data_IF_745458834661
#
_entry.id   IF_745458834661
#
_cell.length_a   1.000
_cell.length_b   1.000
_cell.length_c   1.000
_cell.angle_alpha   90.00
_cell.angle_beta   90.00
_cell.angle_gamma   90.00
#
_symmetry.space_group_name_H-M   'P 1'
#
loop_
_entity.id
_entity.type
_entity.pdbx_description
1 polymer ?
#
# COMPACT_ATOMS: atom_id res chain seq x y z
N UNK A 1 -8.59 17.54 -20.08
CA UNK A 1 -7.66 17.82 -19.07
C UNK A 1 -7.93 19.38 -18.44
N UNK A 2 -9.08 19.70 -18.03
CA UNK A 2 -9.57 20.73 -17.74
C UNK A 2 -10.72 20.33 -16.61
N UNK A 3 -10.02 20.31 -15.11
CA UNK A 3 -10.96 20.54 -13.73
C UNK A 3 -9.81 20.59 -12.74
N UNK A 4 -9.24 20.60 -13.08
CA UNK A 4 -7.86 20.91 -11.14
C UNK A 4 -7.51 22.17 -10.64
N UNK A 5 -7.95 23.37 -11.38
CA UNK A 5 -7.27 24.72 -11.72
C UNK A 5 -7.85 25.69 -10.99
N UNK A 6 -9.33 25.37 -10.25
CA UNK A 6 -9.77 26.33 -9.46
C UNK A 6 -10.41 26.32 -7.47
N UNK A 7 -9.53 25.74 -7.06
CA UNK A 7 -9.80 25.80 -5.40
C UNK A 7 -8.58 25.85 -4.57
N UNK A 8 -7.49 27.21 -5.16
CA UNK A 8 -6.71 28.09 -4.26
C UNK A 8 -7.04 29.27 -4.02
N UNK A 9 -6.93 29.79 -3.27
CA UNK A 9 -7.14 31.20 -2.32
C UNK A 9 -8.45 31.49 -2.18
N UNK A 10 -9.09 30.91 -1.51
CA UNK A 10 -10.29 32.31 -0.71
C UNK A 10 -10.37 31.81 0.65
N UNK A 11 -10.02 32.46 1.53
CA UNK A 11 -10.23 32.55 3.41
C UNK A 11 -9.69 31.97 4.55
N UNK A 12 -8.21 32.73 4.94
CA UNK A 12 -7.97 32.69 6.38
C UNK A 12 -8.82 33.18 7.09
N UNK A 13 -10.31 32.85 7.33
CA UNK A 13 -10.69 33.03 8.67
C UNK A 13 -10.90 31.72 9.68
N UNK A 14 -10.79 32.55 10.64
CA UNK A 14 -10.72 31.54 12.12
C UNK A 14 -12.27 30.68 11.97
N UNK A 15 -12.49 29.65 11.22
CA UNK A 15 -13.63 28.90 11.73
C UNK A 15 -13.89 28.24 12.61
N UNK A 16 -14.18 28.63 13.82
CA UNK A 16 -14.28 28.23 15.40
C UNK A 16 -14.73 26.87 15.11
N UNK A 17 -13.58 26.12 15.64
CA UNK A 17 -13.57 24.81 15.61
C UNK A 17 -15.00 24.34 16.67
N UNK A 18 -16.15 23.85 15.84
CA UNK A 18 -17.22 23.14 16.89
C UNK A 18 -17.61 21.44 16.42
N UNK A 19 -16.83 21.20 17.20
CA UNK A 19 -16.98 19.71 17.77
C UNK A 19 -17.62 18.98 16.91
N UNK A 20 -19.10 19.25 16.98
CA UNK A 20 -20.27 18.26 16.64
C UNK A 20 -20.81 19.54 15.71
N UNK A 21 -20.20 19.89 14.67
CA UNK A 21 -20.98 20.14 13.19
C UNK A 21 -20.75 19.54 11.86
N UNK A 22 -21.86 19.48 11.24
CA UNK A 22 -21.65 18.24 9.96
C UNK A 22 -20.48 19.10 9.11
N UNK A 23 -20.05 20.50 8.98
CA UNK A 23 -18.63 21.03 8.08
C UNK A 23 -17.51 20.53 8.93
N UNK A 24 -17.60 20.67 10.29
CA UNK A 24 -16.32 19.62 11.04
C UNK A 24 -16.43 17.47 10.46
N UNK A 25 -17.71 17.02 10.33
CA UNK A 25 -17.98 15.75 10.07
C UNK A 25 -17.42 15.79 8.54
N UNK A 26 -17.70 16.41 7.74
CA UNK A 26 -17.71 16.21 6.52
C UNK A 26 -15.83 16.97 6.27
N UNK A 27 -15.09 17.65 6.67
CA UNK A 27 -14.38 17.99 6.79
C UNK A 27 -12.83 16.61 7.24
N UNK A 28 -13.34 15.95 8.36
CA UNK A 28 -12.64 14.60 8.66
C UNK A 28 -12.85 13.35 8.26
N UNK A 29 -14.38 12.99 7.64
CA UNK A 29 -14.68 11.79 7.08
C UNK A 29 -15.34 11.59 6.11
N UNK A 30 -15.57 12.67 5.22
CA UNK A 30 -16.43 12.78 4.36
C UNK A 30 -15.39 13.23 2.62
N UNK A 31 -14.21 14.21 3.00
CA UNK A 31 -13.38 15.02 2.08
C UNK A 31 -12.13 13.92 2.33
N UNK A 32 -11.05 14.30 1.03
CA UNK A 32 -9.87 13.97 1.03
C UNK A 32 -9.21 15.21 2.19
N UNK A 33 -8.08 14.65 2.99
CA UNK A 33 -7.51 15.61 3.97
C UNK A 33 -6.31 16.17 3.23
N UNK A 34 -5.89 17.39 3.32
CA UNK A 34 -5.04 18.01 3.22
C UNK A 34 -3.40 16.95 2.96
N UNK A 35 -2.74 17.10 1.89
CA UNK A 35 -1.54 16.44 2.14
C UNK A 35 -1.05 16.88 3.23
N UNK A 36 -0.73 17.62 3.62
CA UNK A 36 0.27 18.13 4.81
C UNK A 36 -0.38 17.26 6.31
N UNK A 37 -2.02 16.87 6.70
CA UNK A 37 -2.26 16.67 7.57
C UNK A 37 -2.55 14.98 6.89
N UNK A 38 -2.69 14.54 6.08
CA UNK A 38 -2.21 12.96 5.51
C UNK A 38 -0.85 12.60 6.52
N UNK A 39 0.51 13.73 5.65
CA UNK A 39 1.53 13.12 6.09
C UNK A 39 1.92 13.10 7.44
N UNK A 40 1.34 14.07 8.08
CA UNK A 40 1.51 14.16 9.95
C UNK A 40 0.76 12.99 10.58
N UNK A 41 -0.32 12.31 10.12
CA UNK A 41 -0.92 11.54 10.70
C UNK A 41 0.07 10.25 10.53
N UNK A 42 0.32 9.67 9.23
CA UNK A 42 1.02 8.99 8.54
C UNK A 42 2.16 9.00 9.79
N UNK A 43 3.22 9.99 9.76
CA UNK A 43 4.11 10.12 10.71
C UNK A 43 3.80 9.33 11.94
N UNK A 44 3.11 10.10 12.66
CA UNK A 44 2.32 9.77 14.32
C UNK A 44 1.93 8.10 14.18
N UNK A 45 1.02 8.05 13.23
CA UNK A 45 0.41 6.32 13.27
C UNK A 45 1.98 5.26 13.24
N UNK A 46 2.94 5.62 12.05
CA UNK A 46 4.15 5.23 12.00
C UNK A 46 5.17 5.06 13.07
N UNK A 47 5.41 6.07 13.62
CA UNK A 47 6.22 6.45 14.97
C UNK A 47 5.34 5.23 16.47
N UNK A 48 3.89 5.46 16.37
CA UNK A 48 3.50 4.36 17.03
C UNK A 48 4.03 3.13 16.77
N UNK A 49 3.99 2.59 15.99
CA UNK A 49 4.07 1.52 15.31
C UNK A 49 5.31 0.78 15.44
N UNK A 50 6.28 1.93 15.47
CA UNK A 50 7.71 1.44 15.35
C UNK A 50 8.28 1.28 16.47
N UNK A 51 7.29 2.05 17.34
CA UNK A 51 7.76 2.33 19.05
C UNK A 51 6.84 0.83 19.51
N UNK A 52 6.13 -0.12 19.17
CA UNK A 52 5.74 -0.85 19.98
C UNK A 52 6.05 -2.36 19.41
N UNK A 53 6.15 -2.40 17.61
CA UNK A 53 6.74 -3.28 16.94
C UNK A 53 8.22 -3.75 16.81
N UNK A 54 8.93 -2.77 16.62
CA UNK A 54 10.09 -2.44 16.54
C UNK A 54 10.52 -2.65 15.29
N UNK A 55 9.72 -2.89 14.28
CA UNK A 55 9.54 -2.86 12.89
C UNK A 55 8.81 -2.06 11.85
N UNK A 56 9.49 -1.67 10.85
CA UNK A 56 8.11 -1.01 10.26
C UNK A 56 6.97 -1.85 9.26
N UNK A 57 5.95 -1.52 9.18
CA UNK A 57 5.06 -2.07 8.34
C UNK A 57 5.70 -2.45 6.77
N UNK A 58 4.48 -3.80 6.58
CA UNK A 58 4.98 -4.99 5.51
C UNK A 58 3.36 -5.27 4.48
N UNK A 59 3.18 -4.98 3.36
CA UNK A 59 2.26 -5.40 2.44
C UNK A 59 2.44 -6.73 1.97
N UNK A 60 3.37 -6.82 1.22
CA UNK A 60 3.94 -7.70 0.77
C UNK A 60 4.07 -9.13 0.85
N UNK A 61 4.79 -9.36 2.37
CA UNK A 61 4.59 -10.74 2.45
C UNK A 61 4.14 -11.28 3.20
N UNK A 62 2.85 -10.69 3.47
CA UNK A 62 1.57 -11.84 3.62
C UNK A 62 0.82 -12.63 2.70
N UNK A 63 1.01 -12.11 1.38
CA UNK A 63 0.59 -12.60 -0.29
C UNK A 63 1.91 -13.94 -0.32
N UNK A 64 2.99 -14.10 -0.29
CA UNK A 64 3.95 -15.23 -0.04
C UNK A 64 3.47 -16.27 0.70
N UNK A 65 2.92 -15.99 2.08
CA UNK A 65 2.86 -16.51 3.43
C UNK A 65 1.20 -17.32 2.32
N UNK A 66 0.28 -16.40 1.75
CA UNK A 66 -1.08 -16.86 1.76
C UNK A 66 -1.17 -18.46 0.34
N UNK A 67 -0.27 -17.61 -0.37
CA UNK A 67 0.54 -18.30 -2.17
C UNK A 67 0.58 -19.66 -1.20
N UNK A 68 2.04 -19.69 -0.41
CA UNK A 68 2.76 -21.41 0.43
C UNK A 68 1.46 -21.67 0.98
N UNK A 69 0.99 -21.53 1.70
CA UNK A 69 -0.32 -21.82 2.47
C UNK A 69 -1.57 -22.39 1.66
N UNK A 70 -1.45 -21.51 0.34
CA UNK A 70 -2.77 -22.42 -0.75
C UNK A 70 -1.50 -23.55 -1.37
N UNK A 71 -0.36 -23.58 -1.43
CA UNK A 71 0.20 -25.20 -1.91
C UNK A 71 0.06 -25.76 -1.30
N UNK A 72 0.21 -25.46 0.13
CA UNK A 72 0.17 -26.85 1.42
C UNK A 72 -1.52 -27.46 1.30
N UNK A 73 -2.63 -26.44 0.99
CA UNK A 73 -3.41 -27.13 0.82
C UNK A 73 -3.48 -28.28 -0.65
N UNK A 74 -3.14 -27.88 -2.05
CA UNK A 74 -2.38 -28.99 -2.71
C UNK A 74 -1.45 -29.80 -2.38
N UNK A 75 -1.43 -29.71 -0.97
CA UNK A 75 -0.45 -31.28 -1.01
C UNK A 75 0.93 -30.95 -1.31
N UNK A 76 1.55 -29.99 -1.32
CA UNK A 76 3.13 -29.69 -1.23
C UNK A 76 3.61 -29.50 0.23
N UNK A 77 4.22 -29.77 0.64
CA UNK A 77 5.26 -30.29 1.97
C UNK A 77 5.65 -29.10 2.22
N UNK A 78 5.32 -28.76 3.57
CA UNK A 78 6.53 -27.36 3.74
C UNK A 78 8.16 -27.25 3.93
N UNK A 79 8.44 -28.40 3.87
CA UNK A 79 9.95 -28.69 3.62
C UNK A 79 10.68 -27.84 2.13
N UNK A 80 10.05 -28.78 0.88
CA UNK A 80 9.86 -27.42 -0.03
C UNK A 80 9.93 -26.20 -0.02
N UNK A 81 8.67 -26.14 0.35
CA UNK A 81 8.25 -24.63 0.33
C UNK A 81 9.35 -23.71 0.87
N UNK A 82 9.84 -23.79 2.18
CA UNK A 82 10.97 -23.73 2.76
C UNK A 82 12.22 -23.31 1.92
N UNK A 83 12.61 -24.73 1.34
CA UNK A 83 13.79 -24.89 0.57
C UNK A 83 13.94 -23.20 -0.88
N UNK A 84 12.58 -23.71 -1.76
CA UNK A 84 12.92 -22.75 -2.48
C UNK A 84 12.47 -21.31 -2.07
N UNK A 85 11.77 -20.48 -0.83
CA UNK A 85 11.41 -19.94 -0.56
C UNK A 85 12.69 -19.34 0.62
N UNK A 86 13.51 -20.27 0.68
CA UNK A 86 14.51 -19.53 1.50
C UNK A 86 14.34 -18.82 2.84
N UNK A 87 12.83 -19.50 3.49
CA UNK A 87 12.72 -18.38 4.48
C UNK A 87 12.22 -19.83 5.63
N UNK A 88 12.36 -19.38 7.31
CA UNK A 88 12.22 -20.21 8.04
C UNK A 88 10.63 -20.79 8.01
N UNK A 89 10.83 -22.03 8.46
CA UNK A 89 9.30 -22.72 8.79
C UNK A 89 8.40 -21.84 9.92
N UNK A 90 9.01 -21.21 10.47
CA UNK A 90 8.19 -20.51 11.47
C UNK A 90 6.75 -19.53 10.60
N UNK A 91 7.52 -19.01 9.39
CA UNK A 91 6.63 -17.80 8.93
C UNK A 91 5.38 -18.49 8.50
N UNK A 92 5.62 -19.91 8.19
CA UNK A 92 4.47 -20.41 7.17
C UNK A 92 3.33 -21.11 8.29
N UNK A 93 4.06 -21.78 9.10
CA UNK A 93 3.29 -22.55 10.46
C UNK A 93 1.98 -21.36 11.71
N UNK A 94 3.13 -19.87 11.60
CA UNK A 94 2.31 -18.99 12.65
C UNK A 94 0.71 -18.94 12.42
N UNK A 95 -0.20 -18.27 13.20
CA UNK A 95 -1.19 -18.72 12.99
C UNK A 95 -1.40 -16.90 12.38
N UNK A 96 -2.48 -16.84 11.81
CA UNK A 96 -3.11 -15.43 10.96
C UNK A 96 -2.89 -14.28 11.96
N UNK A 97 -3.80 -14.30 13.32
CA UNK A 97 -3.63 -13.21 14.21
C UNK A 97 -2.53 -12.80 15.06
N UNK A 98 -1.59 -14.22 14.62
CA UNK A 98 -0.32 -13.39 15.48
C UNK A 98 0.95 -13.33 14.69
N UNK A 99 0.42 -12.92 13.50
CA UNK A 99 1.14 -12.57 12.36
C UNK A 99 1.49 -11.08 12.09
N UNK A 100 2.57 -10.50 12.98
CA UNK A 100 1.98 -8.69 12.87
C UNK A 100 1.62 -8.33 11.58
N UNK A 101 2.24 -8.90 10.70
CA UNK A 101 2.05 -7.55 9.09
C UNK A 101 0.79 -8.46 8.53
N UNK A 102 0.23 -9.21 9.18
CA UNK A 102 -1.28 -10.17 8.07
C UNK A 102 -2.07 -9.39 9.32
N UNK A 103 -1.94 -8.91 10.62
CA UNK A 103 -2.83 -7.89 10.85
C UNK A 103 -3.22 -7.11 10.98
N UNK A 104 -1.63 -5.89 10.29
CA UNK A 104 -1.90 -4.84 9.85
C UNK A 104 -2.30 -4.99 8.49
N UNK A 105 -2.12 -5.69 7.67
CA UNK A 105 -3.04 -5.80 5.90
C UNK A 105 -4.52 -5.83 6.52
N UNK A 106 -4.77 -6.60 7.40
CA UNK A 106 -6.30 -6.72 7.78
C UNK A 106 -6.84 -5.46 8.43
N UNK A 107 -6.20 -5.02 8.96
CA UNK A 107 -6.49 -3.37 9.34
C UNK A 107 -6.41 -2.54 8.42
N UNK A 108 -5.77 -2.11 7.70
CA UNK A 108 -5.77 -1.23 6.44
C UNK A 108 -6.80 -1.70 5.34
N UNK A 109 -7.23 -3.25 5.39
CA UNK A 109 -8.71 -3.68 4.58
C UNK A 109 -9.65 -3.21 5.13
N UNK A 110 -9.52 -2.97 6.45
CA UNK A 110 -11.21 -2.94 6.96
C UNK A 110 -11.29 -1.26 7.25
N UNK A 111 -10.02 -0.75 7.36
CA UNK A 111 -9.79 0.66 7.49
C UNK A 111 -10.15 1.52 6.75
N UNK A 112 -10.06 0.96 5.12
CA UNK A 112 -10.34 1.69 4.36
C UNK A 112 -11.71 0.85 3.56
N UNK A 113 -12.24 0.34 4.17
CA UNK A 113 -13.76 -0.02 3.66
C UNK A 113 -14.31 0.77 4.30
N UNK A 114 -14.06 0.89 5.42
CA UNK A 114 -14.85 1.67 6.87
C UNK A 114 -14.71 3.57 5.84
N UNK A 115 -13.60 3.76 5.69
CA UNK A 115 -13.49 4.93 5.15
C UNK A 115 -14.52 5.58 3.64
N UNK A 116 -14.30 4.02 2.99
CA UNK A 116 -15.13 4.17 1.78
C UNK A 116 -16.53 4.56 1.80
N UNK A 117 -16.93 3.76 2.67
CA UNK A 117 -18.30 4.24 3.44
C UNK A 117 -18.75 5.28 4.03
N UNK A 118 -17.90 6.10 4.59
CA UNK A 118 -18.09 7.50 5.13
C UNK A 118 -17.94 8.33 4.23
N UNK A 119 -17.28 8.07 3.34
CA UNK A 119 -17.36 9.45 2.18
C UNK A 119 -18.59 9.02 1.13
N UNK A 120 -19.23 8.15 1.42
CA UNK A 120 -20.25 7.66 0.31
C UNK A 120 -19.76 6.88 -0.62
N UNK A 121 -18.96 6.53 -1.06
CA UNK A 121 -18.10 6.23 -2.13
C UNK A 121 -17.92 4.96 -3.12
N UNK A 122 -18.78 4.34 -1.76
CA UNK A 122 -18.83 2.97 -2.50
C UNK A 122 -19.56 2.26 -3.54
N UNK A 123 -18.96 2.13 -4.43
CA UNK A 123 -19.26 1.76 -5.83
C UNK A 123 -19.10 0.58 -6.28
N UNK A 124 -19.70 -0.54 -5.96
CA UNK A 124 -19.34 -2.12 -6.60
C UNK A 124 -19.61 -1.98 -8.45
N UNK A 125 -18.49 -1.37 -8.72
CA UNK A 125 -18.66 -1.40 -10.72
C UNK A 125 -17.86 -2.33 -11.37
N UNK A 126 -18.69 -3.91 -11.41
CA UNK A 126 -17.59 -4.79 -12.09
C UNK A 126 -17.72 -4.92 -13.63
N UNK A 127 -17.21 -3.44 -14.11
CA UNK A 127 -17.23 -3.08 -15.84
C UNK A 127 -16.07 -3.38 -16.17
N UNK A 128 -15.45 -4.58 -16.70
CA UNK A 128 -14.25 -4.77 -16.98
C UNK A 128 -14.32 -4.77 -18.41
N UNK A 129 -14.40 -3.63 -18.88
CA UNK A 129 -14.55 -2.91 -20.00
C UNK A 129 -12.81 -2.65 -20.84
N UNK A 130 -12.32 -3.16 -20.62
CA UNK A 130 -10.29 -3.38 -20.23
C UNK A 130 -9.96 -4.57 -21.45
N UNK A 131 -9.49 -3.31 -22.55
CA UNK A 131 -8.72 -3.97 -23.76
C UNK A 131 -7.84 -5.46 -23.57
N UNK A 132 -7.62 -6.74 -24.59
CA UNK A 132 -7.00 -7.63 -24.45
C UNK A 132 -5.24 -7.41 -23.93
N UNK A 133 -4.83 -5.60 -24.52
CA UNK A 133 -3.90 -5.16 -24.51
C UNK A 133 -3.46 -4.89 -22.97
N UNK A 134 -4.62 -3.98 -22.28
CA UNK A 134 -4.43 -3.54 -20.79
C UNK A 134 -4.14 -4.55 -20.10
N UNK A 135 -5.12 -5.62 -19.89
CA UNK A 135 -4.95 -6.54 -18.94
C UNK A 135 -3.36 -7.40 -19.20
N UNK A 136 -2.78 -7.61 -20.30
CA UNK A 136 -1.58 -8.09 -20.81
C UNK A 136 -0.23 -6.86 -19.85
N UNK A 137 -0.81 -5.81 -20.01
CA UNK A 137 0.10 -4.43 -19.39
C UNK A 137 -0.21 -4.73 -18.02
N UNK A 138 -1.08 -5.26 -17.39
CA UNK A 138 -1.74 -5.41 -15.79
C UNK A 138 -0.94 -6.82 -15.41
N UNK A 139 -1.23 -7.35 -16.47
CA UNK A 139 -0.24 -8.68 -15.62
C UNK A 139 1.37 -8.96 -15.66
N UNK A 140 1.83 -8.28 -16.13
CA UNK A 140 3.23 -7.89 -16.79
C UNK A 140 3.73 -6.95 -15.70
N UNK A 141 2.88 -6.06 -14.88
CA UNK A 141 3.56 -5.29 -14.03
C UNK A 141 2.99 -5.96 -13.06
N UNK A 142 2.42 -6.65 -12.52
CA UNK A 142 2.21 -7.15 -11.76
C UNK A 142 2.93 -8.88 -11.35
N UNK A 143 3.35 -8.80 -12.47
CA UNK A 143 4.67 -9.80 -12.55
C UNK A 143 5.94 -9.16 -11.80
N UNK A 144 6.26 -8.09 -12.75
CA UNK A 144 7.55 -7.02 -12.49
C UNK A 144 7.26 -6.79 -10.66
N UNK A 145 6.40 -6.05 -10.73
CA UNK A 145 6.04 -5.83 -8.94
C UNK A 145 6.15 -6.79 -8.08
N UNK A 146 5.86 -8.19 -8.50
CA UNK A 146 6.09 -8.81 -7.35
C UNK A 146 7.61 -9.76 -7.25
N UNK A 147 8.39 -9.93 -8.53
CA UNK A 147 9.48 -10.17 -8.78
C UNK A 147 10.72 -8.84 -8.17
N UNK A 148 10.40 -7.64 -8.62
CA UNK A 148 11.21 -7.20 -8.00
C UNK A 148 11.07 -6.66 -6.37
N UNK A 149 9.63 -6.64 -5.75
CA UNK A 149 9.47 -7.02 -4.23
C UNK A 149 10.47 -8.43 -3.57
N UNK A 150 10.67 -9.22 -4.23
CA UNK A 150 11.71 -10.26 -4.16
C UNK A 150 13.33 -9.87 -4.29
N UNK A 151 13.63 -9.20 -4.88
CA UNK A 151 15.41 -8.49 -4.86
C UNK A 151 15.56 -7.24 -3.93
N UNK A 152 14.36 -6.68 -3.75
CA UNK A 152 14.65 -5.51 -2.86
C UNK A 152 14.17 -6.08 -1.67
N UNK A 153 13.80 -7.39 -1.10
CA UNK A 153 13.36 -7.60 0.28
C UNK A 153 12.60 -6.73 0.88
N UNK A 154 11.43 -6.24 -0.14
CA UNK A 154 10.46 -4.92 0.79
C UNK A 154 9.91 -4.61 -0.65
N UNK A 155 8.42 -3.81 -0.04
CA UNK A 155 7.48 -3.12 -1.00
C UNK A 155 7.79 -1.79 -0.51
N UNK A 156 7.31 -0.63 -1.59
CA UNK A 156 7.32 0.73 -0.94
C UNK A 156 7.25 1.45 0.31
N UNK A 157 6.66 0.71 0.99
CA UNK A 157 6.78 0.39 2.32
C UNK A 157 7.97 0.17 3.39
N UNK A 158 8.50 -1.18 3.24
CA UNK A 158 9.00 -2.13 3.49
C UNK A 158 10.46 -1.51 3.45
N UNK A 159 11.11 -1.36 2.10
CA UNK A 159 11.90 -1.04 1.37
C UNK A 159 12.62 0.42 0.96
N UNK A 160 11.34 1.23 1.22
CA UNK A 160 11.81 2.75 1.02
C UNK A 160 11.21 3.27 2.05
N UNK A 161 10.07 3.35 2.93
CA UNK A 161 9.70 4.37 3.91
C UNK A 161 10.50 3.88 5.25
N UNK A 162 10.04 3.04 5.53
CA UNK A 162 10.90 2.42 6.84
C UNK A 162 12.07 3.15 6.92
N UNK A 163 13.30 2.30 5.76
CA UNK A 163 14.91 2.67 5.68
C UNK A 163 14.73 4.16 5.72
N UNK A 164 14.00 4.51 5.15
CA UNK A 164 14.28 6.68 4.98
C UNK A 164 14.05 6.74 6.40
N UNK A 165 13.12 6.18 7.05
CA UNK A 165 12.52 6.86 8.60
C UNK A 165 13.72 6.53 9.41
N UNK A 166 14.14 5.74 9.62
CA UNK A 166 15.64 4.79 10.20
C UNK A 166 16.55 5.97 9.72
N UNK A 167 16.60 6.40 9.00
CA UNK A 167 18.30 7.39 7.67
C UNK A 167 19.39 6.14 7.57
N UNK A 168 18.36 4.85 6.76
CA UNK A 168 19.59 4.27 5.92
C UNK A 168 19.54 4.58 4.49
N UNK A 169 20.68 4.72 4.32
CA UNK A 169 21.23 4.64 2.69
C UNK A 169 20.61 4.35 1.41
N UNK A 170 19.91 2.52 2.13
CA UNK A 170 19.15 2.16 1.21
C UNK A 170 17.97 2.29 0.82
N UNK A 171 17.33 2.89 1.70
CA UNK A 171 16.19 3.92 1.33
C UNK A 171 16.21 4.53 0.43
N UNK A 172 17.49 5.18 0.46
CA UNK A 172 17.24 6.18 -0.62
C UNK A 172 17.71 6.00 -2.23
N UNK A 173 18.82 4.97 -2.52
CA UNK A 173 19.22 4.12 -2.80
C UNK A 173 17.55 3.27 -4.29
N UNK A 174 17.01 2.94 -3.19
CA UNK A 174 16.16 2.28 -3.32
C UNK A 174 14.81 3.66 -4.46
N UNK A 175 14.82 5.09 -3.54
CA UNK A 175 14.04 5.87 -3.91
C UNK A 175 14.29 6.09 -5.39
N UNK A 176 15.60 5.95 -5.61
CA UNK A 176 16.11 6.80 -7.15
C UNK A 176 15.85 6.34 -8.19
N UNK A 177 16.32 4.57 -7.89
CA UNK A 177 15.87 3.29 -8.77
C UNK A 177 14.57 3.23 -9.19
N UNK A 178 13.57 3.07 -8.26
CA UNK A 178 12.33 3.36 -8.06
C UNK A 178 11.52 4.36 -9.06
N UNK A 179 11.97 5.69 -8.78
CA UNK A 179 11.47 6.75 -9.98
C UNK A 179 12.09 6.68 -11.06
N UNK A 180 13.49 6.24 -11.13
CA UNK A 180 14.20 5.73 -12.58
C UNK A 180 13.14 4.68 -13.17
N UNK A 181 12.81 3.35 -13.05
CA UNK A 181 11.85 2.84 -13.21
C UNK A 181 10.21 3.41 -13.05
N UNK A 182 9.39 4.04 -12.73
CA UNK A 182 7.99 4.41 -12.47
C UNK A 182 7.83 5.15 -14.22
N UNK A 183 9.79 6.26 -14.18
CA UNK A 183 8.67 6.93 -15.54
C UNK A 183 9.17 6.15 -16.83
N UNK A 184 10.57 5.07 -16.76
CA UNK A 184 10.42 4.02 -17.86
C UNK A 184 9.25 3.46 -17.84
N UNK A 185 8.57 3.15 -16.79
CA UNK A 185 7.26 1.83 -17.29
C UNK A 185 6.19 2.92 -17.59
N UNK A 186 6.01 4.01 -17.17
CA UNK A 186 5.09 5.08 -17.93
C UNK A 186 5.58 5.39 -19.38
N UNK A 187 6.44 5.62 -19.87
CA UNK A 187 6.85 5.79 -20.98
C UNK A 187 6.86 4.56 -22.11
N UNK A 188 6.76 3.07 -21.44
CA UNK A 188 6.70 1.71 -21.85
C UNK A 188 5.54 1.67 -22.14
N UNK A 189 4.08 1.71 -21.38
CA UNK A 189 3.07 2.08 -21.19
C UNK A 189 2.42 3.07 -22.15
N UNK A 190 2.55 4.24 -22.48
CA UNK A 190 2.42 5.18 -23.37
C UNK A 190 2.81 4.67 -24.84
N UNK A 191 4.00 4.09 -24.89
CA UNK A 191 4.30 3.32 -26.54
C UNK A 191 3.49 2.40 -27.29
N UNK A 192 3.27 1.74 -25.66
CA UNK A 192 2.12 0.04 -26.50
C UNK A 192 0.59 0.42 -25.99
N UNK A 193 -0.19 1.86 -25.43
CA UNK A 193 -1.04 1.77 -25.82
C UNK A 193 -1.94 3.13 -27.01
N UNK A 194 -0.82 3.38 -27.67
CA UNK A 194 -0.56 4.46 -28.93
C UNK A 194 -1.09 3.68 -29.57
#
# INVERSE_FOLDING_TARGET
MQNIQHQNNQNGEDKSFRLFSRETYQNWFANLWQMRTTALVIAVIFGIMMASTGSGWGASTPFGIWFAKGLMFFGVELSTITEISQRPESMFTTPFFEHGVSVQNLAILLGTLIAVLFMGKFKFSFTLNHSAKQLAIFALGGLLMGFGTRFANGCNVGALFTPIANFSLSGWVYLLVMIGGAIAGNRFQQAVMK
#
